data_IF_597672298250
#
_entry.id   IF_597672298250
#
_cell.length_a   1.000
_cell.length_b   1.000
_cell.length_c   1.000
_cell.angle_alpha   90.00
_cell.angle_beta   90.00
_cell.angle_gamma   90.00
#
_symmetry.space_group_name_H-M   'P 1'
#
loop_
_entity.id
_entity.type
_entity.pdbx_description
1 polymer ?
#
# COMPACT_ATOMS: atom_id res chain seq x y z
N UNK A 1 27.12 22.86 -18.47
CA UNK A 1 28.17 22.13 -18.80
C UNK A 1 29.54 22.53 -18.44
N UNK A 2 30.10 23.14 -19.15
CA UNK A 2 31.50 23.87 -19.11
C UNK A 2 31.71 24.14 -18.16
N UNK A 3 31.49 24.89 -16.96
CA UNK A 3 31.61 25.39 -15.65
C UNK A 3 32.01 24.56 -14.30
N UNK A 4 31.38 23.09 -14.63
CA UNK A 4 31.56 22.08 -13.58
C UNK A 4 32.74 20.75 -14.07
N UNK A 5 33.21 20.40 -13.53
CA UNK A 5 34.31 19.54 -13.58
C UNK A 5 33.51 17.86 -13.32
N UNK A 6 32.33 17.77 -12.89
CA UNK A 6 31.82 16.79 -13.32
C UNK A 6 30.24 16.79 -13.68
N UNK A 7 29.85 15.87 -14.50
CA UNK A 7 28.09 15.57 -14.47
C UNK A 7 27.82 14.47 -14.43
N UNK A 8 26.65 14.40 -13.85
CA UNK A 8 25.80 12.90 -13.52
C UNK A 8 24.64 13.49 -14.45
N UNK A 9 24.45 12.26 -15.65
CA UNK A 9 23.44 12.01 -16.67
C UNK A 9 22.20 10.67 -15.97
N UNK A 10 21.16 11.50 -15.73
CA UNK A 10 20.58 10.46 -15.15
C UNK A 10 18.74 10.56 -15.80
N UNK A 11 18.45 9.23 -15.91
CA UNK A 11 17.08 8.97 -16.35
C UNK A 11 16.01 9.67 -15.07
N UNK A 12 15.14 10.55 -16.15
CA UNK A 12 13.68 11.08 -15.19
C UNK A 12 12.95 9.62 -14.89
N UNK A 13 12.72 8.42 -15.77
CA UNK A 13 12.00 7.12 -15.36
C UNK A 13 12.55 6.53 -14.85
N UNK A 14 13.98 7.14 -13.57
CA UNK A 14 13.88 6.59 -12.33
C UNK A 14 14.03 7.33 -11.02
N UNK A 15 13.10 8.04 -10.96
CA UNK A 15 12.45 8.82 -10.55
C UNK A 15 12.48 8.18 -8.31
N UNK A 16 12.86 7.37 -8.11
CA UNK A 16 13.57 6.19 -7.10
C UNK A 16 14.99 6.28 -6.58
N UNK A 17 15.42 6.69 -7.26
CA UNK A 17 17.04 6.74 -7.27
C UNK A 17 17.04 7.41 -5.83
N UNK A 18 18.36 6.50 -5.19
CA UNK A 18 18.43 7.31 -3.77
C UNK A 18 19.30 8.40 -3.81
N UNK A 19 19.52 9.50 -2.74
CA UNK A 19 20.22 10.20 -2.82
C UNK A 19 21.62 9.99 -2.67
N UNK A 20 21.74 8.49 -1.66
CA UNK A 20 23.19 8.01 -1.58
C UNK A 20 23.52 7.26 -3.08
N UNK A 21 23.01 7.16 -3.86
CA UNK A 21 23.39 6.56 -5.12
C UNK A 21 24.13 7.60 -5.85
N UNK A 22 23.64 8.59 -5.85
CA UNK A 22 24.74 10.17 -5.79
C UNK A 22 25.99 10.66 -5.98
N UNK A 23 25.68 10.47 -4.45
CA UNK A 23 27.28 10.78 -3.73
C UNK A 23 27.93 9.68 -3.96
N UNK A 24 27.73 8.37 -4.27
CA UNK A 24 27.86 7.19 -4.45
C UNK A 24 29.28 7.33 -5.68
N UNK A 25 28.40 7.74 -6.72
CA UNK A 25 28.73 8.09 -7.94
C UNK A 25 30.02 9.02 -8.28
N UNK A 26 29.76 10.27 -7.15
CA UNK A 26 30.08 11.17 -7.29
C UNK A 26 31.95 11.31 -6.18
N UNK A 27 31.63 10.51 -5.43
CA UNK A 27 32.74 9.62 -4.87
C UNK A 27 33.49 8.93 -5.64
N UNK A 28 33.31 8.05 -6.35
CA UNK A 28 33.93 7.28 -7.31
C UNK A 28 35.03 7.88 -8.63
N UNK A 29 34.06 8.83 -8.63
CA UNK A 29 34.54 10.01 -9.95
C UNK A 29 36.30 10.67 -9.29
N UNK A 30 36.34 11.02 -8.20
CA UNK A 30 37.58 10.66 -7.39
C UNK A 30 38.99 10.10 -7.99
N UNK A 31 38.53 9.28 -8.42
CA UNK A 31 39.47 8.08 -9.09
C UNK A 31 39.59 7.52 -10.63
N UNK A 32 38.22 8.44 -11.02
CA UNK A 32 37.70 7.88 -12.03
C UNK A 32 37.59 8.67 -13.37
N UNK A 33 37.11 8.18 -14.21
CA UNK A 33 36.67 9.31 -15.64
C UNK A 33 35.37 9.48 -15.77
N UNK A 34 35.18 8.00 -15.60
CA UNK A 34 33.78 7.18 -15.89
C UNK A 34 33.20 6.69 -14.90
N UNK A 35 32.14 6.17 -14.63
CA UNK A 35 31.40 5.39 -12.88
C UNK A 35 29.98 5.30 -13.75
N UNK A 36 29.51 3.95 -13.76
CA UNK A 36 28.37 3.61 -14.06
C UNK A 36 27.77 2.42 -12.82
N UNK A 37 26.80 2.79 -12.14
CA UNK A 37 25.73 1.78 -10.86
C UNK A 37 25.68 0.77 -12.27
N UNK A 38 25.61 -0.31 -11.46
CA UNK A 38 25.48 -1.81 -12.05
C UNK A 38 24.63 -2.70 -10.77
N UNK A 39 23.17 -3.12 -11.01
CA UNK A 39 22.86 -4.27 -10.35
C UNK A 39 23.34 -5.66 -10.93
N UNK A 40 23.39 -6.55 -10.29
CA UNK A 40 23.47 -8.13 -10.43
C UNK A 40 22.19 -8.35 -11.47
N UNK A 41 22.59 -9.50 -12.52
CA UNK A 41 21.37 -10.10 -13.44
C UNK A 41 21.49 -10.98 -12.49
N UNK A 42 19.89 -11.30 -12.02
CA UNK A 42 19.03 -12.61 -11.50
C UNK A 42 19.01 -13.73 -12.29
N UNK A 43 18.42 -12.79 -13.08
CA UNK A 43 17.80 -14.16 -14.29
C UNK A 43 18.77 -15.09 -14.89
N UNK A 44 18.28 -16.31 -15.32
CA UNK A 44 19.25 -16.45 -16.69
C UNK A 44 18.76 -16.07 -17.96
N UNK A 45 20.27 -15.37 -18.39
CA UNK A 45 20.23 -14.86 -19.34
C UNK A 45 20.41 -15.67 -20.63
N UNK A 46 19.39 -15.42 -22.06
CA UNK A 46 19.57 -16.15 -23.21
C UNK A 46 19.77 -15.52 -24.45
N UNK A 47 20.74 -15.74 -25.11
CA UNK A 47 21.24 -14.61 -26.33
C UNK A 47 20.01 -16.10 -27.57
N UNK A 48 19.32 -14.93 -27.91
CA UNK A 48 17.66 -15.53 -28.92
C UNK A 48 18.05 -14.56 -30.06
N UNK A 49 17.88 -15.15 -31.29
CA UNK A 49 17.68 -15.05 -32.82
C UNK A 49 16.66 -15.55 -33.60
N UNK A 50 16.09 -14.26 -34.35
CA UNK A 50 14.58 -15.02 -34.81
C UNK A 50 13.79 -16.25 -34.10
N UNK A 51 13.25 -15.80 -32.79
CA UNK A 51 12.86 -16.60 -32.14
C UNK A 51 13.55 -18.04 -31.48
N UNK A 52 14.44 -18.20 -31.91
CA UNK A 52 15.34 -19.06 -31.69
C UNK A 52 16.24 -18.34 -30.10
N UNK A 53 16.46 -19.68 -29.11
CA UNK A 53 17.79 -19.39 -28.34
C UNK A 53 18.53 -19.98 -28.53
N UNK A 54 20.20 -18.99 -28.87
CA UNK A 54 21.16 -19.56 -29.67
C UNK A 54 22.26 -19.91 -28.10
N UNK A 55 22.50 -19.42 -27.34
CA UNK A 55 23.29 -20.01 -26.15
C UNK A 55 22.60 -19.08 -24.87
N UNK A 56 23.54 -19.58 -23.54
CA UNK A 56 23.11 -19.24 -22.42
C UNK A 56 24.39 -17.97 -21.62
N UNK A 57 24.16 -16.60 -21.47
CA UNK A 57 25.48 -16.05 -21.33
C UNK A 57 25.24 -16.61 -19.98
N UNK A 58 26.85 -16.40 -19.11
CA UNK A 58 27.14 -16.18 -17.90
C UNK A 58 26.68 -15.07 -17.04
N UNK A 59 25.57 -15.05 -16.67
CA UNK A 59 25.60 -13.64 -15.56
C UNK A 59 26.34 -13.29 -14.77
N UNK A 60 27.30 -14.11 -14.17
CA UNK A 60 28.56 -13.46 -13.41
C UNK A 60 29.37 -12.39 -14.02
N UNK A 61 29.16 -12.24 -15.30
CA UNK A 61 30.23 -11.11 -15.99
C UNK A 61 28.75 -10.44 -16.42
N UNK A 62 27.99 -10.04 -16.14
CA UNK A 62 26.73 -8.72 -16.63
C UNK A 62 26.47 -8.43 -15.40
N UNK A 63 25.95 -6.86 -16.16
CA UNK A 63 25.43 -6.18 -14.78
C UNK A 63 24.27 -5.53 -15.17
N UNK A 64 22.89 -5.02 -14.87
CA UNK A 64 22.59 -4.28 -15.65
C UNK A 64 22.50 -2.55 -15.13
N UNK A 65 22.61 -1.92 -16.34
CA UNK A 65 23.12 -0.59 -15.71
C UNK A 65 22.10 0.04 -15.07
N UNK A 66 22.11 1.09 -14.34
CA UNK A 66 21.36 2.12 -13.95
C UNK A 66 22.11 3.70 -13.92
N UNK A 67 21.20 4.22 -13.94
CA UNK A 67 21.66 5.60 -13.78
C UNK A 67 21.49 6.43 -12.17
N UNK A 68 21.92 7.61 -11.90
CA UNK A 68 23.18 8.09 -12.66
C UNK A 68 24.38 7.87 -12.70
N UNK A 69 24.93 7.71 -13.84
CA UNK A 69 26.33 7.48 -14.56
C UNK A 69 26.95 9.12 -14.56
N UNK A 70 28.10 8.77 -14.17
CA UNK A 70 28.72 10.06 -13.73
C UNK A 70 29.85 9.94 -14.43
N UNK A 71 30.62 11.58 -14.90
CA UNK A 71 31.48 11.60 -15.58
C UNK A 71 33.05 12.82 -15.53
N UNK A 72 33.99 12.73 -15.34
CA UNK A 72 34.39 13.82 -15.75
C UNK A 72 33.54 14.77 -17.19
N UNK A 73 33.67 16.12 -17.13
CA UNK A 73 32.56 17.11 -17.99
C UNK A 73 34.26 17.36 -19.21
N UNK A 74 35.00 17.05 -19.20
CA UNK A 74 35.82 17.41 -20.22
C UNK A 74 35.73 16.28 -21.00
N UNK A 75 36.25 14.87 -20.88
CA UNK A 75 36.80 13.81 -21.11
C UNK A 75 34.89 13.34 -21.68
N UNK A 76 33.80 13.33 -21.17
CA UNK A 76 32.67 13.54 -21.61
C UNK A 76 32.35 14.36 -22.81
N UNK A 77 32.50 15.65 -22.77
CA UNK A 77 32.60 16.61 -24.06
C UNK A 77 33.57 16.38 -24.91
N UNK A 78 34.34 15.84 -24.83
CA UNK A 78 35.53 15.36 -26.00
C UNK A 78 34.87 14.32 -26.31
N UNK A 79 34.27 13.63 -25.99
CA UNK A 79 33.89 12.09 -26.60
C UNK A 79 32.69 12.29 -27.52
N UNK A 80 31.75 12.98 -27.06
CA UNK A 80 30.68 13.85 -27.88
C UNK A 80 30.92 14.56 -29.24
N UNK A 81 31.85 15.10 -28.54
CA UNK A 81 32.03 16.08 -29.89
C UNK A 81 33.08 15.07 -31.11
N UNK A 82 33.55 13.85 -31.02
CA UNK A 82 34.71 13.37 -31.39
C UNK A 82 34.00 11.71 -32.32
N UNK A 83 32.28 12.02 -31.89
CA UNK A 83 31.25 10.29 -32.37
C UNK A 83 30.14 10.75 -33.37
N UNK A 84 31.00 10.09 -34.33
CA UNK A 84 29.51 10.02 -35.39
C UNK A 84 28.20 8.98 -35.13
N UNK A 85 28.23 8.17 -34.10
CA UNK A 85 27.84 7.43 -33.94
C UNK A 85 26.80 7.38 -32.83
N UNK A 86 25.53 6.85 -32.74
CA UNK A 86 24.70 6.90 -31.23
C UNK A 86 24.89 5.60 -30.46
N UNK A 87 24.83 5.99 -29.25
CA UNK A 87 24.92 4.95 -28.19
C UNK A 87 24.17 4.62 -27.03
N UNK A 88 23.62 3.69 -26.93
CA UNK A 88 22.70 3.58 -25.98
C UNK A 88 22.53 4.24 -24.80
N UNK A 89 23.97 4.61 -24.15
CA UNK A 89 24.30 5.46 -23.11
C UNK A 89 25.38 5.73 -23.07
N UNK A 90 25.87 6.81 -22.29
CA UNK A 90 27.01 7.52 -22.28
C UNK A 90 28.25 7.10 -21.66
N UNK A 91 28.36 5.84 -21.43
CA UNK A 91 28.92 4.53 -20.48
C UNK A 91 29.50 4.26 -21.99
N UNK A 92 28.96 3.67 -22.55
CA UNK A 92 28.96 3.28 -23.89
C UNK A 92 29.98 4.37 -24.51
N UNK A 93 29.26 5.11 -24.82
CA UNK A 93 30.52 6.47 -25.92
C UNK A 93 32.16 6.41 -25.02
N UNK A 94 31.83 6.58 -23.47
CA UNK A 94 33.31 6.55 -23.25
C UNK A 94 34.40 5.23 -23.54
N UNK A 95 33.51 4.58 -23.40
CA UNK A 95 33.84 2.67 -23.60
C UNK A 95 34.66 2.78 -25.39
N UNK A 96 33.71 3.55 -26.07
CA UNK A 96 34.34 3.80 -27.28
C UNK A 96 34.68 4.62 -27.51
N UNK A 97 35.12 5.57 -26.90
CA UNK A 97 36.29 7.00 -26.30
C UNK A 97 37.70 6.14 -25.87
N UNK A 98 38.00 4.63 -25.26
CA UNK A 98 39.08 3.81 -25.15
C UNK A 98 38.82 4.66 -23.28
N UNK A 99 37.98 5.18 -22.95
CA UNK A 99 38.22 5.49 -21.28
C UNK A 99 37.38 4.11 -20.60
N UNK A 100 38.28 4.15 -19.32
CA UNK A 100 38.12 2.83 -18.25
C UNK A 100 36.75 3.50 -17.78
N UNK A 101 35.03 2.43 -17.95
CA UNK A 101 34.45 2.76 -17.24
C UNK A 101 34.30 1.99 -16.04
N UNK A 102 34.26 2.83 -14.35
CA UNK A 102 34.16 2.02 -13.39
C UNK A 102 32.59 1.38 -12.70
N UNK A 103 32.81 0.51 -13.17
CA UNK A 103 31.34 -0.10 -12.14
C UNK A 103 31.28 -0.07 -10.59
N UNK A 104 30.43 0.47 -10.23
CA UNK A 104 29.76 0.30 -8.72
C UNK A 104 28.45 -0.19 -8.21
N UNK A 105 28.40 -0.80 -7.10
CA UNK A 105 27.08 -1.09 -6.79
C UNK A 105 25.79 -0.41 -7.21
N UNK A 106 24.97 -0.48 -8.00
CA UNK A 106 23.58 0.07 -7.91
C UNK A 106 22.82 -0.38 -6.76
N UNK A 107 21.40 -0.04 -7.14
CA UNK A 107 20.43 0.31 -5.92
C UNK A 107 19.08 -0.27 -6.50
N UNK A 108 18.57 -1.29 -5.79
CA UNK A 108 17.13 -1.47 -6.33
C UNK A 108 16.31 -0.87 -6.39
N UNK A 109 15.85 0.43 -5.88
CA UNK A 109 15.00 1.51 -5.80
C UNK A 109 15.16 2.65 -6.90
N UNK A 110 16.63 2.32 -7.58
CA UNK A 110 16.68 2.69 -8.98
C UNK A 110 16.41 2.33 -10.04
N UNK A 111 14.90 1.35 -10.06
CA UNK A 111 14.53 0.86 -11.17
C UNK A 111 14.00 1.88 -12.30
N UNK A 112 13.74 1.40 -13.33
CA UNK A 112 13.65 2.12 -14.60
C UNK A 112 12.03 2.42 -14.39
N UNK A 113 11.17 3.23 -14.45
CA UNK A 113 9.36 3.02 -14.62
C UNK A 113 9.34 3.48 -15.89
N UNK A 114 8.75 1.82 -16.60
CA UNK A 114 8.84 2.16 -18.30
C UNK A 114 7.94 1.16 -18.95
N UNK A 115 6.99 0.66 -17.66
CA UNK A 115 5.92 -0.77 -18.32
C UNK A 115 4.60 0.45 -17.50
N UNK A 116 3.44 -0.12 -17.26
CA UNK A 116 2.09 -0.15 -16.76
C UNK A 116 2.36 -0.66 -15.16
N UNK A 117 3.33 -1.69 -15.28
CA UNK A 117 3.27 -2.71 -14.31
C UNK A 117 4.51 -1.95 -13.27
N UNK A 118 5.62 -1.38 -14.39
CA UNK A 118 6.51 -0.41 -12.96
C UNK A 118 5.52 0.64 -12.47
N UNK A 119 4.44 1.33 -13.25
CA UNK A 119 3.99 2.39 -12.87
C UNK A 119 3.10 2.16 -11.26
N UNK A 120 2.22 1.03 -11.84
CA UNK A 120 1.50 0.42 -10.46
C UNK A 120 2.40 0.00 -9.15
N UNK A 121 3.51 -0.44 -9.04
CA UNK A 121 4.57 -0.97 -8.44
C UNK A 121 5.09 0.81 -8.11
N UNK A 122 5.10 1.87 -8.72
CA UNK A 122 5.81 2.80 -8.60
C UNK A 122 4.40 3.74 -7.23
N UNK A 123 3.45 3.83 -7.74
CA UNK A 123 2.40 4.27 -7.10
C UNK A 123 2.02 3.49 -5.70
N UNK A 124 1.98 2.23 -5.82
CA UNK A 124 2.13 1.10 -4.51
C UNK A 124 3.66 1.88 -3.35
N UNK A 125 4.54 2.28 -3.87
CA UNK A 125 5.44 2.30 -3.08
C UNK A 125 5.52 4.03 -2.48
N UNK A 126 4.88 4.37 -3.34
CA UNK A 126 4.10 6.17 -3.26
C UNK A 126 3.01 6.37 -2.12
N UNK A 127 2.61 5.39 -1.81
CA UNK A 127 1.44 5.24 -1.38
C UNK A 127 0.80 4.25 -0.30
N UNK A 128 1.78 4.37 0.93
CA UNK A 128 1.95 3.85 2.31
C UNK A 128 0.16 3.27 2.66
N UNK A 129 0.29 1.78 3.07
CA UNK A 129 -1.05 1.29 3.28
C UNK A 129 -0.78 1.80 4.68
N UNK A 130 -2.15 2.18 4.74
CA UNK A 130 -2.71 2.47 6.70
C UNK A 130 -3.64 1.45 7.30
N UNK A 131 -3.44 0.86 8.39
CA UNK A 131 -3.87 -0.25 9.45
C UNK A 131 -5.03 0.64 10.44
N UNK A 132 -6.17 0.28 10.84
CA UNK A 132 -6.55 0.41 12.15
C UNK A 132 -7.54 -0.79 12.79
N UNK A 133 -7.50 -0.60 13.99
CA UNK A 133 -8.33 -1.19 14.95
C UNK A 133 -9.67 -0.40 15.70
N UNK A 134 -10.98 -1.39 15.73
CA UNK A 134 -11.75 -0.74 16.41
C UNK A 134 -12.55 -2.21 17.23
N UNK A 135 -13.11 -1.41 18.21
CA UNK A 135 -13.92 -2.31 18.95
C UNK A 135 -14.81 -1.61 19.73
N UNK A 136 -16.06 -2.52 19.82
CA UNK A 136 -17.20 -1.90 20.45
C UNK A 136 -18.30 -3.09 21.34
N UNK A 137 -18.42 -2.70 22.28
CA UNK A 137 -19.54 -3.41 22.74
C UNK A 137 -20.76 -2.83 23.70
N UNK A 138 -22.23 -3.32 23.39
CA UNK A 138 -23.15 -3.62 23.65
C UNK A 138 -23.48 -4.64 24.17
N UNK A 139 -24.56 -4.42 25.14
CA UNK A 139 -25.46 -4.94 26.15
C UNK A 139 -26.82 -5.15 25.51
N UNK A 140 -27.15 -6.48 25.87
CA UNK A 140 -28.94 -6.41 25.23
C UNK A 140 -30.00 -5.43 26.23
N UNK A 141 -30.67 -4.87 25.46
CA UNK A 141 -32.36 -4.34 25.81
C UNK A 141 -33.33 -5.54 26.23
N UNK A 142 -34.16 -4.85 26.45
CA UNK A 142 -35.27 -5.90 27.17
C UNK A 142 -36.16 -5.68 26.11
N UNK A 143 -36.19 -5.04 24.70
CA UNK A 143 -37.30 -4.84 23.84
C UNK A 143 -36.49 -4.64 22.61
N UNK A 144 -36.86 -4.36 21.29
CA UNK A 144 -36.82 -3.88 19.69
C UNK A 144 -36.18 -5.38 18.88
N UNK A 145 -35.96 -4.95 17.82
CA UNK A 145 -35.20 -5.60 17.34
C UNK A 145 -34.18 -5.61 17.26
N UNK A 146 -32.75 -6.65 17.16
CA UNK A 146 -31.47 -6.70 16.92
C UNK A 146 -30.96 -6.55 15.61
N UNK A 147 -30.25 -5.00 15.03
CA UNK A 147 -29.53 -5.13 14.02
C UNK A 147 -28.11 -5.47 14.23
N UNK A 148 -27.17 -6.20 13.44
CA UNK A 148 -26.11 -6.63 13.53
C UNK A 148 -25.65 -6.85 12.38
N UNK A 149 -24.53 -5.91 12.20
CA UNK A 149 -23.93 -5.93 10.46
C UNK A 149 -24.86 -5.85 9.81
N UNK A 150 -25.34 -4.28 10.08
CA UNK A 150 -26.49 -4.08 8.79
C UNK A 150 -27.67 -5.28 8.45
N UNK A 151 -27.83 -6.45 9.46
CA UNK A 151 -28.71 -7.18 9.36
C UNK A 151 -29.58 -6.87 10.18
N UNK A 152 -31.09 -7.60 10.27
CA UNK A 152 -32.08 -7.56 11.51
C UNK A 152 -31.85 -9.25 11.53
N UNK A 153 -32.55 -9.58 12.95
CA UNK A 153 -32.18 -10.24 13.51
C UNK A 153 -33.60 -10.54 14.03
N UNK A 154 -34.58 -11.03 14.11
CA UNK A 154 -35.79 -10.85 14.55
C UNK A 154 -35.83 -11.35 15.58
N UNK A 155 -35.22 -12.32 16.43
CA UNK A 155 -35.50 -13.58 17.56
C UNK A 155 -35.11 -13.30 18.52
N UNK A 156 -34.01 -11.70 18.70
CA UNK A 156 -33.04 -10.77 19.68
C UNK A 156 -33.89 -9.39 19.65
N UNK A 157 -33.66 -9.53 21.15
CA UNK A 157 -33.79 -7.62 21.70
C UNK A 157 -32.30 -7.05 20.82
N UNK A 158 -32.72 -5.45 20.58
CA UNK A 158 -32.01 -4.76 20.79
C UNK A 158 -30.73 -4.61 21.41
N UNK A 159 -29.57 -4.18 20.86
CA UNK A 159 -28.68 -3.90 21.85
C UNK A 159 -28.70 -2.24 22.38
N UNK A 160 -28.45 -2.37 23.64
CA UNK A 160 -28.49 -0.90 23.79
C UNK A 160 -27.48 0.60 23.22
N UNK A 161 -28.00 1.08 23.11
CA UNK A 161 -27.33 2.34 22.82
C UNK A 161 -27.65 3.89 22.20
N UNK A 162 -27.41 4.80 21.82
CA UNK A 162 -27.69 6.05 21.13
C UNK A 162 -28.07 5.90 19.42
N UNK A 163 -27.65 4.79 19.35
CA UNK A 163 -27.97 4.47 18.01
C UNK A 163 -29.02 3.33 17.55
N UNK A 164 -28.85 2.49 16.52
CA UNK A 164 -29.44 1.04 16.58
C UNK A 164 -28.67 0.08 17.03
N UNK A 165 -27.35 0.39 17.95
CA UNK A 165 -26.45 -0.46 18.81
C UNK A 165 -25.68 -1.33 17.72
N UNK A 166 -25.77 -1.41 16.77
CA UNK A 166 -25.04 -2.73 15.97
C UNK A 166 -23.71 -2.56 15.79
N UNK A 167 -23.22 -3.11 16.75
CA UNK A 167 -21.94 -3.60 17.52
C UNK A 167 -20.50 -3.94 16.15
N UNK A 168 -21.25 -4.61 15.28
CA UNK A 168 -19.79 -4.94 14.21
C UNK A 168 -20.12 -3.88 13.04
N UNK A 169 -20.74 -2.73 12.97
CA UNK A 169 -20.76 -2.02 12.12
C UNK A 169 -19.90 -0.43 12.53
N UNK A 170 -20.40 -0.80 14.53
CA UNK A 170 -19.60 0.17 15.22
C UNK A 170 -18.17 0.47 14.88
N UNK A 171 -17.90 -1.15 15.45
CA UNK A 171 -16.23 -1.71 15.22
C UNK A 171 -15.70 -1.82 13.82
N UNK A 172 -16.27 -1.71 12.83
CA UNK A 172 -15.90 -1.46 11.46
C UNK A 172 -15.48 -0.15 11.20
N UNK A 173 -16.69 1.13 11.67
CA UNK A 173 -16.37 2.40 11.51
C UNK A 173 -14.93 3.01 12.37
N UNK A 174 -15.07 2.80 13.72
CA UNK A 174 -13.87 2.80 13.99
C UNK A 174 -12.43 2.67 13.56
N UNK A 175 -12.76 1.00 13.10
CA UNK A 175 -11.39 0.55 12.75
C UNK A 175 -10.72 1.52 11.04
N UNK A 176 -11.45 1.38 10.44
CA UNK A 176 -11.66 2.41 9.43
C UNK A 176 -11.00 4.10 9.61
N UNK A 177 -12.05 4.98 10.99
CA UNK A 177 -11.60 6.20 11.49
C UNK A 177 -9.99 5.92 12.01
N UNK A 178 -9.55 5.45 12.61
CA UNK A 178 -8.05 4.82 13.09
C UNK A 178 -7.18 4.69 12.26
N UNK A 179 -7.55 4.18 10.99
CA UNK A 179 -6.43 3.83 9.76
C UNK A 179 -6.15 5.20 9.09
N UNK A 180 -7.41 6.19 9.34
CA UNK A 180 -7.46 7.30 8.57
C UNK A 180 -6.80 8.53 9.55
N UNK A 181 -6.06 8.32 10.61
CA UNK A 181 -5.87 9.04 11.69
C UNK A 181 -6.89 10.50 11.84
N UNK A 182 -8.69 9.77 11.56
CA UNK A 182 -9.81 10.88 12.27
C UNK A 182 -10.45 10.95 13.40
N UNK A 183 -9.78 9.78 14.43
CA UNK A 183 -10.40 9.80 15.88
C UNK A 183 -11.20 8.31 15.61
N UNK A 184 -12.34 8.63 16.18
CA UNK A 184 -13.26 7.87 16.41
C UNK A 184 -14.71 8.24 16.57
N UNK A 185 -15.73 6.87 16.40
CA UNK A 185 -17.16 7.16 16.24
C UNK A 185 -17.42 8.37 17.31
N UNK A 186 -17.49 8.33 18.75
CA UNK A 186 -17.23 9.19 19.06
C UNK A 186 -17.52 10.73 18.80
N UNK A 187 -16.00 11.04 18.64
CA UNK A 187 -15.99 12.18 18.10
C UNK A 187 -16.13 12.60 16.68
N UNK A 188 -16.25 11.71 15.35
CA UNK A 188 -16.98 12.41 14.47
C UNK A 188 -18.40 12.19 14.51
N UNK A 189 -18.70 11.13 15.21
CA UNK A 189 -20.52 10.90 15.21
C UNK A 189 -21.62 10.89 16.65
N UNK A 190 -20.75 11.79 17.38
CA UNK A 190 -20.90 12.10 18.98
C UNK A 190 -22.37 11.99 19.30
N UNK A 191 -22.91 11.95 20.72
CA UNK A 191 -24.14 12.30 20.97
C UNK A 191 -24.65 14.20 21.06
N UNK A 192 -24.05 14.37 20.77
CA UNK A 192 -24.18 16.27 20.77
C UNK A 192 -24.54 16.22 19.14
N UNK A 193 -24.74 15.39 18.72
CA UNK A 193 -24.95 15.60 16.90
C UNK A 193 -26.72 15.07 16.87
N UNK A 194 -27.08 15.84 17.28
CA UNK A 194 -28.84 14.63 16.51
C UNK A 194 -29.46 14.39 15.35
N UNK A 195 -28.69 14.40 14.67
CA UNK A 195 -28.86 14.08 13.08
C UNK A 195 -28.33 12.52 13.06
N UNK A 196 -27.51 12.02 14.24
CA UNK A 196 -27.18 10.59 14.40
C UNK A 196 -27.58 10.24 15.53
N UNK A 197 -28.67 10.82 16.06
CA UNK A 197 -29.68 9.98 16.95
C UNK A 197 -30.61 9.20 16.45
N UNK A 198 -30.18 7.67 16.95
CA UNK A 198 -31.18 6.12 16.15
C UNK A 198 -30.76 6.40 14.52
N UNK A 199 -29.34 6.52 14.21
CA UNK A 199 -28.84 6.26 13.23
C UNK A 199 -28.37 4.89 13.07
N UNK A 200 -28.72 4.17 11.89
CA UNK A 200 -28.26 2.65 11.22
C UNK A 200 -26.66 2.56 11.61
N UNK A 201 -26.56 1.28 11.93
CA UNK A 201 -24.49 0.98 11.44
C UNK A 201 -24.22 1.31 9.99
N UNK A 202 -25.27 1.00 9.32
CA UNK A 202 -25.37 1.54 7.70
C UNK A 202 -24.96 2.94 7.58
N UNK A 203 -25.88 3.86 8.25
CA UNK A 203 -25.28 5.27 8.01
C UNK A 203 -23.83 5.54 8.76
N UNK A 204 -23.46 5.34 9.51
CA UNK A 204 -22.51 5.22 9.89
C UNK A 204 -21.10 4.52 9.11
N UNK A 205 -21.41 3.95 8.24
CA UNK A 205 -20.28 3.48 7.70
C UNK A 205 -20.29 4.27 5.90
N UNK A 206 -21.48 4.59 5.68
CA UNK A 206 -21.34 5.71 4.17
C UNK A 206 -20.70 7.05 4.61
N UNK A 207 -21.26 7.35 5.70
CA UNK A 207 -20.42 8.59 6.17
C UNK A 207 -19.16 8.72 6.77
N UNK A 208 -18.66 7.36 7.27
CA UNK A 208 -17.44 7.21 6.68
C UNK A 208 -16.43 7.38 5.85
N UNK A 209 -16.68 6.21 5.31
CA UNK A 209 -16.19 6.18 3.83
C UNK A 209 -16.18 7.57 3.22
N UNK A 210 -17.44 8.42 3.20
CA UNK A 210 -17.52 9.72 2.83
C UNK A 210 -16.38 10.34 3.49
N UNK A 211 -15.81 10.36 4.40
CA UNK A 211 -14.79 11.20 5.46
C UNK A 211 -13.88 10.37 4.51
N UNK A 212 -13.31 8.98 4.59
CA UNK A 212 -12.22 8.45 3.71
C UNK A 212 -11.84 8.91 2.40
N UNK A 213 -12.89 9.31 1.41
CA UNK A 213 -12.91 9.31 -0.03
C UNK A 213 -12.61 10.93 -0.03
N UNK A 214 -12.80 12.14 1.10
CA UNK A 214 -12.31 13.27 1.30
C UNK A 214 -10.70 13.56 1.55
N UNK A 215 -10.47 12.42 2.38
CA UNK A 215 -8.85 12.66 2.40
C UNK A 215 -8.19 11.54 1.14
N UNK A 216 -8.75 11.08 0.36
CA UNK A 216 -8.14 10.51 -0.49
C UNK A 216 -7.67 9.06 -0.43
N UNK A 217 -8.55 7.92 0.81
CA UNK A 217 -7.91 6.74 1.62
C UNK A 217 -9.50 6.05 0.96
N UNK A 218 -9.27 5.07 0.43
CA UNK A 218 -10.06 3.38 0.45
C UNK A 218 -9.83 2.65 0.82
N UNK A 219 -10.73 1.51 1.35
CA UNK A 219 -10.50 0.40 1.75
C UNK A 219 -10.40 -0.82 1.17
N UNK A 220 -9.31 -1.83 1.70
CA UNK A 220 -8.58 -2.50 0.67
C UNK A 220 -9.56 -3.97 1.04
N UNK A 221 -9.73 -4.04 2.55
CA UNK A 221 -10.13 -5.11 3.04
C UNK A 221 -10.63 -4.44 4.88
N UNK A 222 -11.40 -5.50 5.49
CA UNK A 222 -12.04 -5.38 6.52
C UNK A 222 -12.00 -6.94 7.04
N UNK A 223 -11.09 -6.82 8.49
CA UNK A 223 -12.30 -8.36 9.18
C UNK A 223 -12.60 -7.77 10.47
N UNK A 224 -13.84 -8.19 10.60
CA UNK A 224 -14.30 -8.25 11.99
C UNK A 224 -14.22 -9.53 12.79
N UNK A 225 -14.26 -9.59 14.08
CA UNK A 225 -14.28 -10.79 14.99
C UNK A 225 -15.63 -10.50 15.75
N UNK A 226 -16.59 -11.28 16.20
CA UNK A 226 -17.27 -11.01 16.50
C UNK A 226 -17.50 -12.00 17.93
N UNK A 227 -17.98 -11.56 19.05
CA UNK A 227 -17.40 -12.23 20.21
C UNK A 227 -19.39 -12.39 21.01
N UNK A 228 -19.88 -13.53 20.94
CA UNK A 228 -21.16 -13.50 21.64
C UNK A 228 -22.02 -15.03 21.69
N UNK A 229 -22.71 -15.06 23.06
CA UNK A 229 -23.27 -16.46 22.80
C UNK A 229 -24.51 -16.95 21.85
N UNK A 230 -24.91 -15.57 21.66
CA UNK A 230 -26.36 -15.22 20.83
C UNK A 230 -26.33 -13.83 20.19
N UNK A 231 -26.46 -13.69 18.36
CA UNK A 231 -26.59 -14.97 17.40
C UNK A 231 -25.65 -15.57 17.71
N UNK A 232 -25.77 -16.76 16.80
CA UNK A 232 -24.75 -17.43 15.94
C UNK A 232 -24.72 -16.89 15.03
N UNK A 233 -23.72 -16.43 14.70
CA UNK A 233 -23.15 -16.09 13.77
C UNK A 233 -22.88 -17.05 12.09
N UNK A 234 -22.29 -17.72 12.52
CA UNK A 234 -22.32 -19.05 11.49
C UNK A 234 -22.96 -19.26 10.73
N UNK A 235 -24.47 -19.40 11.16
CA UNK A 235 -25.47 -19.60 9.78
C UNK A 235 -25.42 -18.37 8.96
N UNK A 236 -25.21 -16.98 9.64
CA UNK A 236 -25.44 -15.91 8.21
C UNK A 236 -24.24 -15.56 8.35
N UNK A 237 -23.22 -15.89 8.44
CA UNK A 237 -21.79 -15.26 8.54
C UNK A 237 -21.74 -14.71 6.80
N UNK A 238 -22.16 -15.58 5.59
CA UNK A 238 -21.52 -15.35 4.56
C UNK A 238 -23.29 -13.68 3.89
N UNK A 239 -23.93 -14.20 4.84
CA UNK A 239 -24.91 -12.86 4.31
C UNK A 239 -24.67 -12.03 5.04
N UNK A 240 -23.84 -11.59 6.13
CA UNK A 240 -22.88 -10.37 6.65
C UNK A 240 -21.79 -10.38 6.00
N UNK A 241 -21.35 -11.28 5.72
CA UNK A 241 -19.94 -10.37 4.62
C UNK A 241 -20.22 -10.48 3.35
N UNK A 242 -21.18 -10.52 2.61
CA UNK A 242 -21.74 -9.97 1.18
C UNK A 242 -22.21 -8.44 1.86
N UNK A 243 -23.23 -8.52 2.91
CA UNK A 243 -23.87 -6.94 2.79
C UNK A 243 -22.87 -6.13 3.08
N UNK A 244 -22.15 -6.25 4.27
CA UNK A 244 -21.18 -5.62 4.48
C UNK A 244 -19.58 -5.45 3.80
N UNK A 245 -19.71 -6.00 2.62
CA UNK A 245 -18.73 -5.96 1.45
C UNK A 245 -19.37 -5.20 0.37
N UNK A 246 -20.73 -5.20 0.33
CA UNK A 246 -21.21 -4.28 -0.75
C UNK A 246 -21.75 -2.56 -0.39
N UNK A 247 -21.33 -2.75 0.91
CA UNK A 247 -21.49 -1.26 1.73
C UNK A 247 -20.20 -1.04 1.67
N UNK A 248 -19.06 -0.81 2.13
CA UNK A 248 -17.73 -1.03 1.76
C UNK A 248 -17.00 -0.64 1.15
N UNK A 249 -17.63 -1.80 -0.08
CA UNK A 249 -16.72 -1.48 -1.33
C UNK A 249 -15.78 -2.36 -1.23
N UNK A 250 -15.40 -3.12 -0.01
CA UNK A 250 -14.25 -3.65 -0.58
C UNK A 250 -14.65 -5.13 0.24
N UNK A 251 -13.21 -6.05 0.26
CA UNK A 251 -13.85 -7.35 1.16
C UNK A 251 -13.75 -7.22 2.38
N UNK A 252 -15.21 -7.95 3.14
CA UNK A 252 -15.12 -8.05 4.61
C UNK A 252 -15.28 -9.49 4.90
N UNK A 253 -14.43 -10.05 6.01
CA UNK A 253 -14.56 -11.15 6.75
C UNK A 253 -15.09 -10.97 8.05
N UNK A 254 -15.95 -11.93 8.17
CA UNK A 254 -16.36 -12.47 9.40
C UNK A 254 -16.11 -13.48 10.64
N UNK A 255 -15.62 -13.31 11.09
CA UNK A 255 -15.47 -14.64 12.58
C UNK A 255 -16.00 -14.23 13.91
N UNK A 256 -16.57 -15.18 14.51
CA UNK A 256 -16.80 -15.17 15.37
C UNK A 256 -16.53 -16.34 16.35
N UNK A 257 -17.19 -16.19 17.63
CA UNK A 257 -16.44 -17.06 19.17
C UNK A 257 -17.68 -16.55 19.64
N UNK A 258 -17.29 -17.51 21.02
CA UNK A 258 -17.96 -17.34 22.25
C UNK A 258 -16.93 -16.57 23.41
N UNK A 259 -17.20 -16.98 24.70
CA UNK A 259 -16.69 -16.25 26.08
C UNK A 259 -16.40 -17.71 26.74
N UNK A 260 -17.37 -18.81 26.41
CA UNK A 260 -17.31 -19.92 26.98
C UNK A 260 -17.86 -19.76 28.34
N UNK A 261 -18.70 -18.46 28.56
CA UNK A 261 -19.30 -18.57 30.01
C UNK A 261 -18.54 -17.65 30.60
N UNK A 262 -17.28 -16.67 30.20
CA UNK A 262 -16.25 -16.20 31.01
C UNK A 262 -16.74 -14.48 30.68
N UNK A 263 -16.46 -13.82 32.22
CA UNK A 263 -16.54 -12.35 31.64
C UNK A 263 -17.75 -11.66 31.47
N UNK A 264 -18.04 -10.78 31.18
CA UNK A 264 -19.32 -9.57 30.76
C UNK A 264 -20.03 -9.97 29.86
N UNK A 265 -19.81 -10.56 28.93
CA UNK A 265 -20.79 -11.28 27.96
C UNK A 265 -21.33 -12.53 28.23
N UNK A 266 -20.58 -13.14 29.19
CA UNK A 266 -21.24 -14.49 29.86
C UNK A 266 -23.02 -14.58 29.99
N UNK A 267 -23.18 -15.60 29.98
CA UNK A 267 -24.81 -15.75 29.52
C UNK A 267 -25.98 -14.76 28.38
N UNK A 268 -25.05 -14.44 27.56
CA UNK A 268 -25.31 -14.10 26.60
C UNK A 268 -26.00 -12.49 26.51
N UNK A 269 -25.45 -11.92 27.85
CA UNK A 269 -25.78 -10.31 27.97
C UNK A 269 -25.58 -9.65 27.17
N UNK A 270 -24.68 -9.77 25.70
CA UNK A 270 -24.33 -9.28 25.17
C UNK A 270 -23.55 -9.31 23.61
N UNK A 271 -22.98 -8.38 23.04
CA UNK A 271 -22.00 -8.69 21.90
C UNK A 271 -21.46 -7.61 21.81
N UNK A 272 -20.03 -7.77 21.32
CA UNK A 272 -18.66 -7.42 21.26
C UNK A 272 -18.32 -7.77 20.08
N UNK A 273 -17.16 -6.82 19.32
CA UNK A 273 -16.83 -7.33 18.20
C UNK A 273 -15.64 -6.12 18.23
N UNK A 274 -14.20 -6.91 17.47
CA UNK A 274 -13.08 -6.12 17.29
C UNK A 274 -12.61 -6.16 15.84
N UNK A 275 -12.47 -5.18 14.74
CA UNK A 275 -12.44 -5.11 13.30
C UNK A 275 -10.94 -4.37 13.69
N UNK A 276 -10.72 -4.74 12.63
CA UNK A 276 -9.45 -4.44 11.82
C UNK A 276 -9.44 -3.73 9.90
N UNK A 277 -8.66 -2.60 9.84
CA UNK A 277 -9.41 -2.40 8.36
C UNK A 277 -7.83 -1.94 7.63
N UNK A 278 -7.65 -2.27 6.71
CA UNK A 278 -6.76 -2.02 5.63
C UNK A 278 -6.85 -0.76 4.63
N UNK A 279 -6.30 0.14 4.56
CA UNK A 279 -6.55 1.36 3.55
C UNK A 279 -5.59 1.45 2.69
N UNK A 280 -5.87 2.13 1.26
CA UNK A 280 -4.63 2.71 0.45
C UNK A 280 -5.11 4.17 0.43
N UNK A 281 -3.78 5.07 -0.13
CA UNK A 281 -4.13 6.18 -0.64
C UNK A 281 -4.77 6.35 -1.85
N UNK A 282 -5.39 7.43 -2.92
CA UNK A 282 -5.77 7.46 -4.15
C UNK A 282 -4.06 6.90 -5.13
N UNK A 283 -4.94 6.25 -5.99
CA UNK A 283 -3.32 6.33 -6.80
C UNK A 283 -3.16 7.37 -7.96
#
# INVERSE_FOLDING_TARGET
LVSHDLVLVHDAARCFAPPSLFKDVEAALLDSVCVVPLMPVSDTIKRVMAGVVLETIDRSQLGAAQTPQGFKTKELLFALSNSEIEFTDEAALMQAAEHKVLAIAGDARAYKVTTSDDLNKAASDLNPRRTGIGTDAHEFSNAGELMLGCLIWPELPKLKGHSDGDTIAHAIVDALLSAAGLGDIGSNFGVDQPQYSGASGERFLLDTLSLLAAKSLYPINVAVQVVSDKPKIGPRRLELEARLSAIISAPVSVGATTTDGLGFLADARGVAAVATALLRGSD
#
